data_IF_650794415106
#
_entry.id   IF_650794415106
#
_cell.length_a   1.000
_cell.length_b   1.000
_cell.length_c   1.000
_cell.angle_alpha   90.00
_cell.angle_beta   90.00
_cell.angle_gamma   90.00
#
_symmetry.space_group_name_H-M   'P 1'
#
loop_
_entity.id
_entity.type
_entity.pdbx_description
1 polymer ?
#
# COMPACT_ATOMS: atom_id res chain seq x y z
N UNK A 1 6.36 -2.65 40.92
CA UNK A 1 5.94 -3.47 40.30
C UNK A 1 4.68 -3.03 39.27
N UNK A 2 4.66 -1.69 38.53
CA UNK A 2 3.76 -1.03 37.29
C UNK A 2 3.45 -1.63 36.25
N UNK A 3 2.66 -2.60 35.95
CA UNK A 3 1.80 -3.36 35.09
C UNK A 3 1.91 -2.46 33.90
N UNK A 4 2.61 -2.13 33.09
CA UNK A 4 2.02 -0.93 32.08
C UNK A 4 0.98 -1.69 31.23
N UNK A 5 -0.33 -1.47 31.67
CA UNK A 5 -1.17 -2.18 30.43
C UNK A 5 -1.12 -1.65 29.11
N UNK A 6 -0.65 -2.92 28.11
CA UNK A 6 -0.72 -3.19 27.15
C UNK A 6 -2.04 -2.45 26.45
N UNK A 7 -2.23 -1.48 26.09
CA UNK A 7 -3.34 -1.11 25.25
C UNK A 7 -3.32 -1.65 23.95
N UNK A 8 -4.15 -2.84 24.00
CA UNK A 8 -4.62 -3.52 22.71
C UNK A 8 -4.71 -2.56 21.64
N UNK A 9 -4.50 -2.23 20.92
CA UNK A 9 -4.68 -1.63 19.63
C UNK A 9 -5.67 -2.23 18.67
N UNK A 10 -6.80 -1.74 18.90
CA UNK A 10 -8.21 -2.34 18.21
C UNK A 10 -7.97 -1.93 16.76
N UNK A 11 -7.18 -2.46 15.99
CA UNK A 11 -7.45 -2.72 14.42
C UNK A 11 -8.75 -3.11 14.04
N UNK A 12 -8.83 -2.39 12.62
CA UNK A 12 -9.98 -3.06 11.95
C UNK A 12 -9.21 -4.57 11.06
N UNK A 13 -10.29 -5.24 11.38
CA UNK A 13 -10.01 -6.45 10.06
C UNK A 13 -10.29 -6.12 8.98
N UNK A 14 -9.03 -6.25 8.15
CA UNK A 14 -9.25 -6.23 6.76
C UNK A 14 -9.84 -7.26 5.85
N UNK A 15 -10.30 -6.78 4.69
CA UNK A 15 -10.24 -7.61 3.83
C UNK A 15 -9.45 -8.44 3.26
N UNK A 16 -8.92 -9.65 2.89
CA UNK A 16 -7.99 -10.17 2.43
C UNK A 16 -8.37 -11.28 1.36
N UNK A 17 -7.98 -11.39 0.17
CA UNK A 17 -7.58 -12.40 -0.60
C UNK A 17 -6.39 -13.54 -0.56
N UNK A 18 -6.84 -14.58 -0.41
CA UNK A 18 -5.57 -15.01 -0.53
C UNK A 18 -5.66 -16.53 -1.51
N UNK A 19 -3.60 -16.36 -2.19
CA UNK A 19 -3.86 -17.77 -2.78
C UNK A 19 -2.69 -18.47 -2.62
N UNK A 20 -2.40 -19.68 -2.53
CA UNK A 20 -1.50 -20.46 -2.94
C UNK A 20 -1.43 -21.40 -1.22
N UNK A 21 -0.06 -21.68 -0.94
CA UNK A 21 0.30 -22.50 0.32
C UNK A 21 1.42 -22.30 0.32
N UNK A 22 2.33 -22.19 1.78
CA UNK A 22 3.31 -22.41 1.86
C UNK A 22 3.63 -20.79 3.28
N UNK A 23 4.84 -20.43 2.99
CA UNK A 23 5.28 -19.28 3.83
C UNK A 23 4.58 -18.40 3.68
N UNK A 24 3.73 -17.19 4.76
CA UNK A 24 3.15 -16.75 3.97
C UNK A 24 3.85 -15.38 4.03
N UNK A 25 3.22 -14.46 2.61
CA UNK A 25 3.65 -13.19 2.08
C UNK A 25 2.60 -12.46 1.57
N UNK A 26 2.77 -11.19 2.48
CA UNK A 26 1.79 -10.09 2.66
C UNK A 26 1.73 -8.90 1.69
N UNK A 27 0.60 -8.66 0.67
CA UNK A 27 0.73 -7.44 -0.57
C UNK A 27 0.30 -6.46 0.21
N UNK A 28 0.51 -5.39 0.10
CA UNK A 28 -0.29 -4.12 0.54
C UNK A 28 -0.20 -2.91 -0.47
N UNK A 29 -1.47 -2.92 -0.99
CA UNK A 29 -1.48 -1.57 -2.21
C UNK A 29 -1.06 -0.61 -1.97
N UNK A 30 -1.12 0.33 -2.87
CA UNK A 30 -0.87 2.27 -2.71
C UNK A 30 -2.43 2.46 -2.89
N UNK A 31 -2.22 3.66 -2.28
CA UNK A 31 -3.89 4.73 -2.16
C UNK A 31 -4.46 4.50 -3.96
N UNK A 32 -5.96 4.69 -3.08
CA UNK A 32 -6.82 4.17 -4.63
C UNK A 32 -6.45 2.59 -4.84
N UNK A 33 -5.84 1.78 -4.61
CA UNK A 33 -5.39 0.90 -4.91
C UNK A 33 -6.34 -0.19 -4.17
N UNK A 34 -6.38 -1.57 -4.27
CA UNK A 34 -6.97 -2.83 -3.58
C UNK A 34 -6.14 -3.78 -3.87
N UNK A 35 -6.66 -5.40 -3.18
CA UNK A 35 -5.98 -6.15 -3.09
C UNK A 35 -6.02 -6.83 -4.03
N UNK A 36 -6.87 -6.26 -5.39
CA UNK A 36 -7.05 -7.01 -6.77
C UNK A 36 -6.00 -6.24 -7.72
N UNK A 37 -5.47 -5.36 -7.72
CA UNK A 37 -4.25 -4.82 -8.15
C UNK A 37 -2.89 -5.34 -8.19
N UNK A 38 -2.76 -6.15 -7.10
CA UNK A 38 -1.50 -7.78 -6.98
C UNK A 38 -1.92 -8.76 -7.70
N UNK A 39 -3.17 -8.83 -8.30
CA UNK A 39 -3.40 -10.25 -9.21
C UNK A 39 -2.39 -10.84 -9.87
N UNK A 40 -1.46 -9.98 -11.10
CA UNK A 40 -0.73 -10.58 -11.57
C UNK A 40 0.70 -11.48 -10.61
N UNK A 41 0.86 -10.14 -9.75
CA UNK A 41 1.84 -10.86 -8.98
C UNK A 41 1.83 -11.89 -8.31
N UNK A 42 0.49 -12.00 -7.40
CA UNK A 42 -0.06 -13.06 -6.68
C UNK A 42 -0.01 -14.07 -6.91
N UNK A 43 -1.12 -14.63 -8.56
CA UNK A 43 -0.62 -15.30 -9.24
C UNK A 43 0.53 -16.28 -9.61
N UNK A 44 1.83 -15.17 -9.61
CA UNK A 44 3.16 -15.52 -10.27
C UNK A 44 3.93 -16.54 -8.98
N UNK A 45 3.44 -15.65 -8.00
CA UNK A 45 3.86 -16.30 -5.97
C UNK A 45 3.41 -16.98 -5.74
N UNK A 46 1.98 -17.18 -5.44
CA UNK A 46 1.06 -18.83 -5.36
C UNK A 46 1.36 -19.80 -5.39
N UNK A 47 2.21 -20.18 -6.45
CA UNK A 47 2.91 -21.97 -6.49
C UNK A 47 3.83 -21.96 -5.15
N UNK A 48 4.44 -20.86 -4.53
CA UNK A 48 5.82 -20.87 -3.53
C UNK A 48 5.15 -20.30 -2.32
N UNK A 49 4.15 -19.55 -2.47
CA UNK A 49 3.59 -19.16 -0.68
C UNK A 49 2.53 -18.65 -0.55
N UNK A 50 2.09 -18.67 0.38
CA UNK A 50 0.63 -18.31 0.91
C UNK A 50 0.79 -16.95 0.80
N UNK A 51 0.36 -16.26 -0.53
CA UNK A 51 -0.04 -14.98 -0.59
C UNK A 51 -1.08 -14.07 -0.37
N UNK A 52 -1.21 -13.46 0.63
CA UNK A 52 -2.37 -12.65 1.34
C UNK A 52 -2.64 -11.07 0.51
N UNK A 53 -2.83 -10.61 -0.03
CA UNK A 53 -3.05 -9.09 -0.32
C UNK A 53 -4.48 -8.79 0.14
N UNK A 54 -4.24 -7.48 0.71
CA UNK A 54 -4.86 -6.72 1.63
C UNK A 54 -5.55 -5.40 1.01
N UNK A 55 -6.81 -5.56 1.69
CA UNK A 55 -7.65 -4.31 0.86
C UNK A 55 -6.87 -3.31 2.47
N UNK A 56 -6.15 -2.41 2.06
CA UNK A 56 -6.40 -0.93 3.64
C UNK A 56 -7.55 -1.10 3.71
N UNK A 57 -7.51 0.06 5.12
CA UNK A 57 -8.94 0.61 5.40
C UNK A 57 -9.11 1.71 4.21
N UNK A 58 -10.42 1.79 4.29
CA UNK A 58 -11.14 3.17 3.38
C UNK A 58 -10.75 2.43 2.04
N UNK A 59 -10.14 1.33 1.44
CA UNK A 59 -9.96 0.82 0.56
C UNK A 59 -10.63 -0.52 0.05
N UNK A 60 -11.23 -1.01 -1.02
CA UNK A 60 -11.54 -2.24 -1.71
C UNK A 60 -12.75 -2.62 -1.25
N UNK A 61 -12.83 -3.55 -0.31
CA UNK A 61 -13.87 -4.24 0.78
C UNK A 61 -13.59 -4.34 1.96
N UNK A 62 -12.62 -3.48 2.50
CA UNK A 62 -12.01 -3.58 3.90
C UNK A 62 -13.13 -2.18 4.43
N UNK A 63 -12.94 -2.07 6.00
CA UNK A 63 -13.83 -1.20 6.23
C UNK A 63 -13.22 0.30 6.18
N UNK A 64 -14.23 1.09 6.18
CA UNK A 64 -14.10 2.65 6.47
C UNK A 64 -13.70 2.87 7.95
N UNK A 65 -13.13 3.90 8.12
CA UNK A 65 -12.74 4.81 9.10
C UNK A 65 -12.16 5.95 9.33
N UNK A 66 -12.51 6.64 10.16
CA UNK A 66 -12.16 8.29 9.85
C UNK A 66 -10.16 8.45 10.48
N UNK A 67 -9.98 7.69 11.61
CA UNK A 67 -8.75 7.80 11.23
C UNK A 67 -7.31 7.07 10.64
N UNK A 68 -6.82 7.49 9.74
CA UNK A 68 -5.94 6.51 8.40
C UNK A 68 -4.51 7.42 8.63
N UNK A 69 -4.04 7.11 9.62
CA UNK A 69 -2.94 7.26 9.83
C UNK A 69 -1.57 5.85 9.24
N UNK A 70 -0.17 6.01 9.02
CA UNK A 70 0.46 4.66 8.80
C UNK A 70 0.01 3.84 10.34
N UNK A 71 -0.10 4.72 11.73
CA UNK A 71 0.12 3.99 12.70
C UNK A 71 -1.26 2.73 13.05
N UNK A 72 -2.11 3.21 12.44
CA UNK A 72 -3.72 2.72 12.88
C UNK A 72 -3.60 1.63 11.05
N UNK A 73 -3.24 2.19 10.29
CA UNK A 73 -2.82 0.81 9.32
C UNK A 73 -2.08 -0.46 9.39
N UNK A 74 -1.08 0.34 9.81
CA UNK A 74 0.07 -1.23 10.71
C UNK A 74 -0.47 -1.89 11.83
N UNK A 75 -1.43 -0.91 12.34
CA UNK A 75 -2.55 -2.13 13.49
C UNK A 75 -3.36 -3.17 12.90
N UNK A 76 -3.79 -2.45 11.85
CA UNK A 76 -4.88 -2.95 11.28
C UNK A 76 -4.59 -4.36 10.40
N UNK A 77 -3.53 -4.34 9.92
CA UNK A 77 -2.71 -5.41 8.88
C UNK A 77 -2.10 -6.34 10.18
N UNK A 78 -1.64 -5.98 11.60
CA UNK A 78 -0.94 -7.12 12.39
C UNK A 78 -2.33 -7.77 13.21
N UNK A 79 -3.68 -7.02 13.28
CA UNK A 79 -4.31 -7.33 13.75
C UNK A 79 -5.56 -8.91 12.98
N UNK A 80 -5.29 -7.86 11.12
CA UNK A 80 -5.41 -9.24 10.28
C UNK A 80 -4.79 -10.59 10.36
N UNK A 81 -3.41 -10.38 10.26
CA UNK A 81 -2.70 -11.55 10.34
C UNK A 81 -2.61 -12.22 11.17
N UNK A 82 -2.63 -11.78 12.83
CA UNK A 82 -3.59 -12.34 13.51
C UNK A 82 -4.87 -13.49 13.81
N UNK A 83 -5.57 -12.54 13.18
CA UNK A 83 -6.94 -13.35 12.88
C UNK A 83 -6.89 -14.17 11.67
N UNK A 84 -6.26 -14.62 11.08
CA UNK A 84 -5.73 -15.35 9.82
C UNK A 84 -4.70 -16.37 10.30
N UNK A 85 -4.51 -16.39 11.65
CA UNK A 85 -3.53 -17.32 11.77
C UNK A 85 -2.14 -17.27 11.86
N UNK A 86 -1.16 -15.65 11.05
CA UNK A 86 -0.09 -15.58 10.82
C UNK A 86 0.42 -14.90 11.68
N UNK A 87 1.44 -15.68 11.99
CA UNK A 87 1.80 -14.83 13.18
C UNK A 87 3.28 -14.30 12.74
N UNK A 88 3.78 -14.75 11.78
CA UNK A 88 4.83 -13.91 10.93
C UNK A 88 4.72 -13.73 9.69
N UNK A 89 5.30 -13.11 8.74
CA UNK A 89 5.46 -12.89 7.49
C UNK A 89 6.60 -12.23 6.45
N UNK A 90 6.92 -12.25 5.25
CA UNK A 90 6.95 -11.57 4.22
C UNK A 90 6.30 -10.50 4.21
N UNK A 91 6.55 -9.28 4.32
CA UNK A 91 5.59 -8.16 4.25
C UNK A 91 6.19 -6.99 2.94
N UNK A 92 5.36 -7.18 1.80
CA UNK A 92 5.43 -6.47 0.58
C UNK A 92 4.56 -5.34 0.45
N UNK A 93 5.04 -3.75 0.37
CA UNK A 93 4.20 -2.81 0.18
C UNK A 93 4.70 -1.75 -0.92
N UNK A 94 3.52 -1.23 -2.08
CA UNK A 94 3.73 -0.51 -2.58
C UNK A 94 3.30 1.23 -2.35
N UNK A 95 4.00 1.87 -2.26
CA UNK A 95 4.02 3.06 -2.23
C UNK A 95 2.67 3.60 -0.61
N UNK A 96 1.83 3.96 -0.17
CA UNK A 96 1.20 4.33 0.71
C UNK A 96 1.14 2.90 1.48
N UNK A 97 1.07 1.58 0.79
CA UNK A 97 1.25 0.62 1.55
C UNK A 97 2.69 -0.20 1.92
N UNK A 98 4.19 0.86 1.45
CA UNK A 98 5.15 0.83 1.73
C UNK A 98 5.59 1.08 2.82
N UNK A 99 4.85 2.52 3.34
CA UNK A 99 5.12 2.78 4.47
C UNK A 99 3.97 2.55 5.77
N UNK A 100 2.84 1.76 5.03
CA UNK A 100 2.39 1.18 6.13
C UNK A 100 2.83 -0.55 6.67
N UNK A 101 3.85 -0.72 5.50
CA UNK A 101 4.85 -1.69 5.79
C UNK A 101 6.07 -1.48 6.89
N UNK A 102 6.47 -0.20 6.17
CA UNK A 102 7.76 0.18 7.20
C UNK A 102 7.36 0.44 8.61
N UNK A 103 5.92 0.94 8.92
CA UNK A 103 5.54 1.65 10.00
C UNK A 103 5.05 -0.04 10.68
N UNK A 104 4.47 -1.13 10.24
CA UNK A 104 4.35 -2.42 11.12
C UNK A 104 5.83 -3.10 11.21
N UNK A 105 6.52 -3.36 10.84
CA UNK A 105 8.30 -3.56 11.14
C UNK A 105 8.72 -2.88 12.21
N UNK A 106 8.46 -1.20 12.31
CA UNK A 106 8.80 -0.51 13.04
C UNK A 106 8.33 -0.48 14.55
N UNK A 107 6.74 -0.99 14.40
CA UNK A 107 6.05 -1.21 15.73
C UNK A 107 5.63 -2.30 16.17
N UNK A 108 6.27 -3.66 15.40
CA UNK A 108 5.66 -4.69 15.63
C UNK A 108 6.89 -6.24 14.60
N UNK A 109 7.95 -5.62 14.96
CA UNK A 109 9.18 -6.33 13.88
C UNK A 109 8.74 -8.09 14.23
N UNK A 110 8.21 -8.58 15.28
CA UNK A 110 8.19 -9.97 15.78
C UNK A 110 7.24 -10.71 13.96
N UNK A 111 6.40 -9.63 13.87
CA UNK A 111 5.30 -10.16 12.91
C UNK A 111 6.20 -10.12 11.42
N UNK A 112 6.53 -9.26 11.07
CA UNK A 112 7.72 -9.09 10.23
C UNK A 112 8.87 -9.83 9.77
N UNK A 113 9.17 -10.92 8.75
CA UNK A 113 9.95 -11.63 8.64
C UNK A 113 11.56 -11.15 8.03
N UNK A 114 10.67 -10.28 6.42
CA UNK A 114 11.31 -9.62 5.64
C UNK A 114 10.35 -8.39 5.52
N UNK A 115 11.37 -7.46 5.17
CA UNK A 115 10.30 -6.39 4.64
C UNK A 115 10.72 -5.66 3.19
N UNK A 116 9.47 -5.65 2.14
CA UNK A 116 9.87 -5.31 0.91
C UNK A 116 8.91 -3.99 0.19
N UNK A 117 9.77 -2.39 0.57
CA UNK A 117 9.17 -1.34 0.30
C UNK A 117 9.23 -1.14 -1.30
N UNK A 118 7.86 -1.14 -2.28
CA UNK A 118 7.95 -0.70 -3.17
C UNK A 118 8.13 0.47 -3.60
N UNK A 119 8.64 1.05 -4.49
CA UNK A 119 8.53 2.60 -4.98
C UNK A 119 8.40 3.70 -4.11
N UNK A 120 8.73 3.72 -2.62
CA UNK A 120 8.56 5.14 -1.67
C UNK A 120 9.43 4.29 -0.49
N UNK A 121 10.02 5.90 0.04
CA UNK A 121 10.85 6.47 1.14
C UNK A 121 10.55 6.65 2.50
N UNK A 122 11.17 6.57 3.60
CA UNK A 122 10.07 7.21 4.44
C UNK A 122 10.59 8.39 4.96
N UNK A 123 9.75 9.08 4.42
CA UNK A 123 9.65 10.50 4.14
C UNK A 123 8.56 11.42 3.56
N UNK A 124 8.75 12.83 4.14
CA UNK A 124 7.46 13.52 3.27
C UNK A 124 7.68 13.48 1.95
N UNK A 125 6.55 13.76 1.02
CA UNK A 125 6.53 13.83 -0.28
C UNK A 125 5.43 15.44 -0.21
N UNK A 126 5.56 15.97 -1.24
CA UNK A 126 4.97 17.16 -1.54
C UNK A 126 3.44 16.62 -2.38
N UNK A 127 2.67 17.73 -1.61
CA UNK A 127 0.86 17.38 -2.06
C UNK A 127 0.25 17.02 -2.69
N UNK A 128 0.80 16.03 -4.23
CA UNK A 128 0.81 16.66 -5.72
C UNK A 128 -0.36 15.61 -5.96
N UNK A 129 -1.31 15.21 -4.76
CA UNK A 129 -2.32 14.15 -5.12
C UNK A 129 -3.61 14.75 -4.63
N UNK A 130 -3.66 16.27 -3.87
CA UNK A 130 -4.69 16.75 -3.30
C UNK A 130 -5.58 17.48 -4.67
N UNK A 131 -5.02 17.45 -5.92
CA UNK A 131 -6.14 17.72 -6.46
C UNK A 131 -6.69 16.86 -7.61
N UNK A 132 -6.12 15.62 -7.13
CA UNK A 132 -6.78 14.51 -7.78
C UNK A 132 -8.22 13.95 -6.52
N UNK A 133 -7.76 13.72 -5.50
CA UNK A 133 -8.98 13.72 -4.48
C UNK A 133 -10.18 14.82 -4.42
N UNK A 134 -9.58 16.28 -4.58
CA UNK A 134 -10.31 17.35 -5.01
C UNK A 134 -11.66 17.18 -5.81
N UNK A 135 -10.91 16.46 -7.54
CA UNK A 135 -11.26 16.45 -8.60
C UNK A 135 -12.26 15.13 -8.63
N UNK A 136 -11.63 14.25 -7.29
CA UNK A 136 -12.74 12.70 -7.29
C UNK A 136 -14.41 13.18 -6.40
N UNK A 137 -13.73 13.66 -5.62
CA UNK A 137 -14.78 14.17 -4.85
C UNK A 137 -16.07 15.38 -5.38
N UNK A 138 -15.17 16.06 -6.30
CA UNK A 138 -16.66 16.87 -6.78
C UNK A 138 -16.85 16.21 -8.30
N UNK A 139 -16.39 15.10 -8.48
CA UNK A 139 -17.20 14.13 -9.39
C UNK A 139 -18.43 14.11 -9.27
N UNK A 140 -20.16 14.62 -10.07
CA UNK A 140 -21.38 14.46 -9.46
C UNK A 140 -21.68 12.76 -9.82
N UNK A 141 -21.82 11.99 -8.36
CA UNK A 141 -21.96 10.86 -8.91
C UNK A 141 -23.27 10.70 -8.29
N UNK A 142 -24.23 10.45 -9.84
CA UNK A 142 -25.59 10.51 -9.52
C UNK A 142 -25.83 8.94 -10.36
N UNK A 143 -27.38 8.50 -10.08
CA UNK A 143 -28.27 7.39 -11.00
C UNK A 143 -28.41 7.57 -12.29
N UNK A 144 -27.55 6.62 -13.40
CA UNK A 144 -27.28 6.92 -14.77
C UNK A 144 -26.09 7.64 -15.36
N UNK A 145 -24.80 7.60 -14.43
CA UNK A 145 -23.17 7.96 -14.21
C UNK A 145 -23.07 6.52 -15.13
N UNK A 146 -22.37 7.14 -16.19
CA UNK A 146 -21.67 6.27 -17.09
C UNK A 146 -20.06 5.67 -16.79
N UNK A 147 -19.30 4.91 -16.93
CA UNK A 147 -17.90 4.87 -17.01
C UNK A 147 -17.68 6.38 -17.81
N UNK A 148 -17.53 6.48 -19.13
CA UNK A 148 -17.51 7.12 -20.51
C UNK A 148 -17.70 9.04 -19.85
N UNK A 149 -18.95 9.43 -18.95
CA UNK A 149 -18.80 10.13 -18.71
C UNK A 149 -18.29 10.97 -17.33
N UNK A 150 -17.71 9.87 -16.36
CA UNK A 150 -16.79 10.70 -15.27
C UNK A 150 -15.61 10.19 -15.87
N UNK A 151 -15.19 9.55 -16.64
CA UNK A 151 -13.99 9.69 -17.25
C UNK A 151 -13.90 11.13 -17.65
N UNK A 152 -14.95 11.51 -18.64
CA UNK A 152 -14.58 12.91 -19.49
C UNK A 152 -14.72 13.92 -18.45
N UNK A 153 -15.63 13.84 -17.29
CA UNK A 153 -15.49 14.77 -16.42
C UNK A 153 -14.22 15.23 -15.66
N UNK A 154 -13.36 14.05 -15.23
CA UNK A 154 -12.33 13.37 -14.55
C UNK A 154 -11.09 14.69 -15.23
N UNK A 155 -11.31 14.32 -17.05
CA UNK A 155 -10.00 14.71 -18.03
C UNK A 155 -9.62 15.97 -17.92
N UNK A 156 -10.20 17.00 -17.01
CA UNK A 156 -9.88 18.20 -16.89
C UNK A 156 -9.12 18.81 -15.58
N UNK A 157 -9.06 17.77 -15.36
CA UNK A 157 -8.10 17.81 -14.17
C UNK A 157 -8.12 16.95 -13.87
N UNK A 158 -7.33 15.66 -14.35
CA UNK A 158 -6.70 14.38 -14.43
C UNK A 158 -6.09 14.37 -16.03
N UNK A 159 -5.39 14.63 -16.78
CA UNK A 159 -4.70 14.70 -17.68
C UNK A 159 -4.62 12.91 -18.43
N UNK A 160 -3.88 11.93 -17.54
CA UNK A 160 -3.35 10.70 -17.54
C UNK A 160 -4.30 9.63 -18.03
N UNK A 161 -4.92 9.11 -18.92
CA UNK A 161 -5.91 8.60 -19.02
C UNK A 161 -5.29 7.04 -18.14
N UNK A 162 -4.14 6.76 -18.04
CA UNK A 162 -3.91 5.88 -17.43
C UNK A 162 -4.90 5.55 -15.44
N UNK A 163 -4.35 7.13 -14.82
CA UNK A 163 -4.87 7.31 -13.88
C UNK A 163 -6.28 7.59 -13.45
N UNK A 164 -6.75 7.90 -14.31
CA UNK A 164 -8.36 8.31 -14.54
C UNK A 164 -9.25 6.47 -14.54
N UNK A 165 -8.40 6.08 -14.99
CA UNK A 165 -9.05 4.46 -15.87
C UNK A 165 -8.69 3.88 -14.06
N UNK A 166 -7.20 3.58 -13.49
CA UNK A 166 -7.29 3.25 -12.00
C UNK A 166 -8.23 3.96 -10.98
N UNK A 167 -8.48 5.36 -10.80
CA UNK A 167 -9.56 5.91 -9.88
C UNK A 167 -10.39 5.12 -10.26
N UNK A 168 -11.17 5.11 -11.50
CA UNK A 168 -12.41 4.52 -11.55
C UNK A 168 -12.87 2.98 -11.33
N UNK A 169 -11.53 2.89 -10.97
CA UNK A 169 -11.80 0.81 -10.61
C UNK A 169 -12.89 1.37 -9.39
N UNK A 170 -12.58 2.23 -8.55
CA UNK A 170 -12.92 2.50 -7.14
C UNK A 170 -14.89 3.13 -7.20
N UNK A 171 -14.82 3.28 -8.59
CA UNK A 171 -16.63 3.53 -8.02
C UNK A 171 -17.27 2.71 -8.87
N UNK A 172 -18.76 1.72 -8.24
CA UNK A 172 -19.70 1.70 -8.83
C UNK A 172 -20.64 2.00 -10.01
N UNK A 173 -20.71 1.77 -10.89
CA UNK A 173 -21.48 2.11 -12.16
C UNK A 173 -23.13 1.11 -12.24
N UNK A 174 -23.40 1.00 -11.20
CA UNK A 174 -24.83 0.37 -10.61
C UNK A 174 -25.84 1.58 -10.98
N UNK A 175 -27.06 0.81 -10.44
CA UNK A 175 -28.30 1.52 -10.03
C UNK A 175 -28.07 2.94 -9.01
N UNK A 176 -27.29 2.53 -8.05
CA UNK A 176 -26.79 3.57 -7.10
C UNK A 176 -25.50 3.52 -7.24
N UNK A 177 -24.74 4.42 -8.07
CA UNK A 177 -23.66 4.47 -8.22
C UNK A 177 -22.50 5.03 -6.98
N UNK A 178 -21.77 4.83 -6.63
CA UNK A 178 -21.06 5.10 -5.00
C UNK A 178 -19.12 4.74 -5.50
N UNK A 179 -18.65 5.29 -4.54
CA UNK A 179 -17.33 5.24 -4.62
C UNK A 179 -17.33 3.90 -3.76
N UNK A 180 -16.34 3.27 -3.89
CA UNK A 180 -16.00 1.90 -2.98
C UNK A 180 -15.17 2.48 -1.77
N UNK A 181 -14.45 3.59 -2.04
CA UNK A 181 -13.38 3.54 -1.41
C UNK A 181 -13.59 5.30 -0.18
N UNK A 182 -13.52 5.01 0.84
CA UNK A 182 -13.79 6.18 1.88
C UNK A 182 -13.02 7.32 1.60
N UNK A 183 -13.83 7.93 0.39
CA UNK A 183 -13.30 9.01 -0.20
C UNK A 183 -13.15 10.45 0.38
N UNK A 184 -13.87 10.46 1.53
CA UNK A 184 -13.92 11.65 2.86
C UNK A 184 -12.93 11.30 3.60
N UNK A 185 -12.86 10.14 4.36
CA UNK A 185 -11.75 9.73 5.24
C UNK A 185 -10.46 9.80 4.69
N UNK A 186 -10.16 9.97 2.80
CA UNK A 186 -8.99 9.54 2.45
C UNK A 186 -9.07 10.87 2.28
N UNK A 187 -9.23 11.92 1.94
CA UNK A 187 -9.95 13.37 1.82
C UNK A 187 -9.04 13.76 2.94
N UNK A 188 -9.77 13.66 4.06
CA UNK A 188 -9.04 14.47 6.07
C UNK A 188 -8.03 13.62 5.75
N UNK A 189 -7.46 12.70 5.41
CA UNK A 189 -6.14 11.88 6.20
C UNK A 189 -4.87 12.21 5.08
N UNK A 190 -4.94 12.95 3.92
CA UNK A 190 -4.22 13.32 3.06
C UNK A 190 -3.18 14.03 3.99
N UNK A 191 -2.75 14.43 4.60
CA UNK A 191 -1.56 15.50 5.68
C UNK A 191 -0.70 14.18 5.79
N UNK A 192 -1.45 13.30 6.39
CA UNK A 192 -0.72 11.94 7.33
C UNK A 192 -0.19 11.20 6.17
N UNK A 193 -1.11 10.32 4.69
CA UNK A 193 -0.53 10.09 4.04
C UNK A 193 0.86 10.50 3.09
N UNK A 194 0.69 11.80 3.11
CA UNK A 194 2.38 12.37 2.48
C UNK A 194 3.25 12.63 3.17
N UNK A 195 2.41 12.39 4.86
CA UNK A 195 3.73 12.63 5.56
C UNK A 195 4.63 11.34 5.74
N UNK A 196 5.14 11.19 6.85
CA UNK A 196 5.87 9.50 7.72
C UNK A 196 6.79 10.18 9.00
N UNK A 197 5.62 9.98 9.76
CA UNK A 197 6.04 10.10 11.50
C UNK A 197 6.85 8.87 11.99
N UNK A 198 8.05 8.48 11.72
CA UNK A 198 8.65 7.67 12.26
C UNK A 198 8.37 6.74 13.65
N UNK A 199 8.15 5.88 14.84
CA UNK A 199 8.43 5.48 16.24
C UNK A 199 10.03 6.14 16.31
N UNK A 200 10.55 6.26 17.13
CA UNK A 200 11.74 5.86 17.87
C UNK A 200 12.37 4.69 17.50
N UNK A 201 12.55 3.79 16.61
CA UNK A 201 12.65 2.71 16.52
C UNK A 201 13.13 2.58 15.26
N UNK A 202 14.38 1.27 15.18
CA UNK A 202 14.95 0.89 14.07
C UNK A 202 14.27 -1.17 13.81
N UNK A 203 14.07 -1.14 12.72
CA UNK A 203 13.84 -2.30 11.96
C UNK A 203 15.58 -3.37 11.59
N UNK A 204 16.01 -4.49 12.42
CA UNK A 204 17.12 -4.64 11.63
C UNK A 204 16.93 -6.25 11.01
N UNK A 205 16.18 -6.08 10.81
CA UNK A 205 15.55 -7.93 10.03
C UNK A 205 15.60 -7.17 8.68
N UNK A 206 15.54 -8.40 7.88
CA UNK A 206 15.79 -8.02 6.12
C UNK A 206 15.04 -6.94 5.32
N UNK A 207 15.88 -5.91 4.97
CA UNK A 207 15.22 -5.30 4.12
C UNK A 207 14.89 -4.90 2.67
N UNK A 208 14.41 -5.16 1.36
CA UNK A 208 14.69 -4.88 0.49
C UNK A 208 13.45 -3.58 -0.17
N UNK A 209 14.50 -2.29 -0.71
CA UNK A 209 13.95 -1.18 -1.40
C UNK A 209 13.88 -1.35 -3.08
N UNK A 210 12.82 -1.70 -3.65
CA UNK A 210 12.67 -1.80 -4.91
C UNK A 210 12.59 -0.71 -5.67
N UNK A 211 13.27 0.55 -6.40
CA UNK A 211 12.80 1.67 -7.29
C UNK A 211 12.40 1.12 -8.92
N UNK A 212 11.60 1.89 -9.56
CA UNK A 212 11.08 2.10 -10.72
C UNK A 212 12.41 3.00 -11.26
N UNK A 213 13.23 2.48 -12.37
CA UNK A 213 13.94 3.13 -13.29
C UNK A 213 13.35 4.42 -13.54
N UNK A 214 12.51 4.60 -14.07
CA UNK A 214 11.98 5.94 -14.15
C UNK A 214 10.98 6.77 -13.28
N UNK A 215 11.22 6.59 -11.96
CA UNK A 215 10.74 6.86 -10.74
C UNK A 215 11.12 7.57 -10.12
N UNK A 216 10.93 9.11 -9.58
CA UNK A 216 11.90 9.56 -8.34
C UNK A 216 11.31 9.71 -7.28
N UNK A 217 10.50 8.48 -6.62
CA UNK A 217 9.66 8.09 -5.50
C UNK A 217 11.14 8.13 -4.27
N UNK A 218 12.06 7.20 -5.21
CA UNK A 218 13.45 6.99 -4.32
C UNK A 218 13.98 7.93 -4.84
N UNK A 219 14.98 8.27 -3.71
CA UNK A 219 15.72 9.68 -4.79
C UNK A 219 16.71 9.08 -3.56
N UNK A 220 18.31 9.71 -4.11
CA UNK A 220 19.59 9.85 -3.60
C UNK A 220 19.35 10.11 -1.89
N UNK A 221 18.79 11.52 -2.00
CA UNK A 221 18.56 12.55 -0.48
C UNK A 221 17.74 11.54 0.29
N UNK A 222 17.19 10.94 0.26
CA UNK A 222 16.20 9.43 0.76
C UNK A 222 17.33 8.41 1.79
N UNK A 223 18.54 8.38 1.42
CA UNK A 223 19.56 7.33 1.98
C UNK A 223 19.79 7.13 3.48
N UNK A 224 19.64 8.56 3.89
CA UNK A 224 20.05 8.88 4.98
C UNK A 224 19.02 8.51 5.74
N UNK A 225 17.39 8.77 6.04
CA UNK A 225 16.64 8.51 6.53
C UNK A 225 16.02 6.38 6.26
N UNK A 226 16.90 6.13 5.30
CA UNK A 226 16.06 4.62 4.69
C UNK A 226 17.39 3.70 5.86
N UNK A 227 18.78 4.20 5.88
CA UNK A 227 19.34 3.59 6.77
C UNK A 227 19.27 4.32 7.94
N UNK A 228 18.55 5.47 8.34
CA UNK A 228 18.66 5.04 9.98
C UNK A 228 17.57 4.52 10.12
N UNK A 229 16.29 4.04 9.85
CA UNK A 229 15.01 3.53 9.92
C UNK A 229 15.66 1.67 9.86
N UNK A 230 16.23 1.49 9.06
CA UNK A 230 16.52 0.25 8.23
C UNK A 230 17.76 -0.34 7.76
N UNK A 231 18.81 -0.84 9.01
CA UNK A 231 20.12 -0.24 8.60
C UNK A 231 20.88 -1.42 7.82
N UNK A 232 19.84 -2.43 7.65
CA UNK A 232 20.64 -3.86 6.71
C UNK A 232 19.41 -3.68 5.13
N UNK A 233 18.69 -2.09 4.85
CA UNK A 233 18.67 -2.51 3.57
C UNK A 233 19.23 -2.43 2.24
N UNK A 234 19.06 -3.36 1.73
CA UNK A 234 19.66 -2.91 0.45
C UNK A 234 18.29 -2.46 -0.73
N UNK A 235 18.60 -2.05 -1.85
CA UNK A 235 18.06 -1.57 -3.00
C UNK A 235 18.44 -2.12 -4.35
N UNK A 236 17.23 -1.90 -5.07
CA UNK A 236 17.18 -2.84 -6.63
C UNK A 236 16.32 -1.63 -7.36
N UNK A 237 16.74 -1.77 -8.86
CA UNK A 237 15.93 -0.95 -9.33
C UNK A 237 15.62 -1.98 -10.56
N UNK A 238 13.70 -1.68 -11.07
CA UNK A 238 13.18 -2.55 -11.90
C UNK A 238 13.50 -1.54 -13.21
N UNK A 239 14.29 -2.04 -13.80
CA UNK A 239 14.15 -1.09 -14.95
C UNK A 239 12.63 -0.74 -16.18
N UNK A 240 13.08 0.33 -16.41
CA UNK A 240 11.87 0.11 -17.71
C UNK A 240 10.38 0.50 -16.98
N UNK A 241 10.31 0.58 -15.32
CA UNK A 241 8.86 0.91 -14.72
C UNK A 241 9.18 2.53 -13.77
N UNK A 242 7.99 2.95 -14.08
CA UNK A 242 7.63 4.09 -13.42
C UNK A 242 7.16 3.90 -11.94
N UNK A 243 6.62 4.70 -11.49
CA UNK A 243 5.81 4.14 -9.90
C UNK A 243 4.97 2.86 -9.88
N UNK A 244 4.52 2.64 -10.40
CA UNK A 244 3.89 0.90 -10.72
C UNK A 244 4.70 0.22 -11.55
N UNK A 245 5.85 -0.30 -10.50
CA UNK A 245 7.06 -1.24 -10.67
C UNK A 245 6.20 -2.62 -11.53
N UNK A 246 5.55 -2.82 -10.24
CA UNK A 246 4.65 -4.47 -10.26
C UNK A 246 3.64 -4.72 -11.42
N UNK A 247 3.05 -3.35 -12.09
CA UNK A 247 1.76 -3.56 -13.25
C UNK A 247 2.85 -3.02 -14.63
N UNK A 248 3.64 -2.28 -14.35
CA UNK A 248 4.41 -1.80 -15.89
C UNK A 248 5.65 -2.81 -15.87
N UNK A 249 5.98 -3.59 -15.28
CA UNK A 249 7.65 -4.08 -15.64
C UNK A 249 7.39 -5.56 -14.73
N UNK A 250 6.04 -6.38 -14.61
CA UNK A 250 5.92 -7.27 -13.71
C UNK A 250 7.05 -8.77 -13.76
N UNK A 251 7.58 -8.59 -14.80
CA UNK A 251 8.84 -9.88 -14.90
C UNK A 251 9.73 -9.15 -13.98
N UNK A 252 10.76 -8.01 -14.23
CA UNK A 252 11.25 -7.62 -13.66
C UNK A 252 11.29 -7.49 -12.08
N UNK A 253 10.35 -6.61 -11.73
CA UNK A 253 9.85 -6.85 -10.48
C UNK A 253 9.73 -8.04 -10.06
N UNK A 254 9.85 -9.39 -10.46
CA UNK A 254 9.39 -10.71 -10.13
C UNK A 254 11.11 -11.03 -9.78
N UNK A 255 11.30 -10.89 -11.29
CA UNK A 255 13.15 -11.40 -10.83
C UNK A 255 14.12 -10.42 -9.68
N UNK A 256 13.51 -9.24 -9.31
CA UNK A 256 14.20 -8.61 -8.29
C UNK A 256 13.64 -9.00 -6.97
N UNK A 257 12.43 -9.44 -7.29
CA UNK A 257 11.74 -9.55 -5.41
C UNK A 257 12.13 -11.48 -5.36
N UNK A 258 11.98 -12.29 -6.31
CA UNK A 258 12.78 -13.88 -5.55
C UNK A 258 13.88 -13.85 -4.78
N UNK A 259 14.81 -13.69 -5.25
CA UNK A 259 16.12 -13.82 -4.45
C UNK A 259 16.02 -13.32 -3.21
N UNK A 260 15.13 -12.20 -2.90
CA UNK A 260 14.88 -11.60 -1.25
C UNK A 260 14.47 -12.54 -0.64
N UNK A 261 13.16 -12.58 -1.45
CA UNK A 261 12.40 -13.81 -0.62
C UNK A 261 13.03 -15.37 -0.14
N UNK A 262 13.47 -15.99 -0.66
CA UNK A 262 14.41 -17.09 -0.76
C UNK A 262 15.69 -17.37 0.14
N UNK A 263 16.41 -16.29 0.21
CA UNK A 263 17.45 -15.87 1.06
C UNK A 263 17.29 -14.82 2.13
#
# INVERSE_FOLDING_TARGET
MTHAGNARMTGLRLNAVEAGAGSPLVLLHGLFGAAQNWGTIQAALAPEHRVIALDLRNHGASPHAAAMDYAAMAGDVAETLAALGVARAAVLGHSMGGKVAMMLALTAPEVVERLVVADIAPAAYPPHLRGVVAAMQALPVAPGLTRRAADAALAATIPEAGLRAFLLQNLRFDAAPAWRIGLAEIAAAMPAIEGFSSPDAQYAGPVLFLAGGRSDYIRPDHAGAIAALFPTARQAVVADAGHWLHAENPGGFLDALRPFLEG
#
